data_IF_680070744915
#
_entry.id   IF_680070744915
#
_cell.length_a   1.000
_cell.length_b   1.000
_cell.length_c   1.000
_cell.angle_alpha   90.00
_cell.angle_beta   90.00
_cell.angle_gamma   90.00
#
_symmetry.space_group_name_H-M   'P 1'
#
loop_
_entity.id
_entity.type
_entity.pdbx_description
1 polymer ?
#
# COMPACT_ATOMS: atom_id res chain seq x y z
N UNK A 1 21.17 25.05 42.63
CA UNK A 1 21.37 24.82 40.19
C UNK A 1 22.33 23.53 40.63
N UNK A 2 20.76 22.23 40.94
CA UNK A 2 21.32 20.79 40.52
C UNK A 2 21.22 20.64 38.64
N UNK A 3 22.45 20.78 38.17
CA UNK A 3 21.94 19.73 37.17
C UNK A 3 21.92 18.42 37.48
N UNK A 4 20.63 18.21 37.23
CA UNK A 4 20.12 16.59 37.19
C UNK A 4 20.39 15.99 35.67
N UNK A 5 21.64 15.40 35.17
CA UNK A 5 21.60 14.65 34.24
C UNK A 5 21.37 13.22 34.47
N UNK A 6 20.05 13.27 34.95
CA UNK A 6 19.28 11.43 34.62
C UNK A 6 19.66 10.96 33.29
N UNK A 7 20.90 10.34 33.09
CA UNK A 7 21.36 9.89 32.02
C UNK A 7 20.67 8.17 32.66
N UNK A 8 18.89 8.30 32.26
CA UNK A 8 18.52 7.08 31.99
C UNK A 8 19.57 5.76 31.23
N UNK A 9 20.13 4.82 31.88
CA UNK A 9 20.43 3.89 30.66
C UNK A 9 19.54 3.26 30.23
N UNK A 10 18.31 3.44 29.80
CA UNK A 10 17.05 2.87 29.46
C UNK A 10 17.99 2.38 28.12
N UNK A 11 17.63 0.86 28.35
CA UNK A 11 17.53 0.00 26.75
C UNK A 11 18.63 -0.12 26.33
N UNK A 12 19.53 -0.32 26.42
CA UNK A 12 20.41 -0.61 24.88
C UNK A 12 20.14 -0.86 23.87
N UNK A 13 19.01 -0.43 22.87
CA UNK A 13 18.47 -0.77 22.04
C UNK A 13 19.21 -1.02 21.06
N UNK A 14 20.44 -0.13 20.62
CA UNK A 14 21.37 -0.54 19.57
C UNK A 14 22.04 -1.87 19.50
N UNK A 15 22.56 -2.06 21.01
CA UNK A 15 23.44 -2.92 21.26
C UNK A 15 22.38 -4.46 21.15
N UNK A 16 21.41 -4.13 21.77
CA UNK A 16 20.57 -5.82 21.68
C UNK A 16 20.48 -5.68 20.35
N UNK A 17 19.82 -4.74 19.21
CA UNK A 17 19.44 -4.74 18.03
C UNK A 17 20.36 -5.56 16.72
N UNK A 18 21.50 -5.16 17.74
CA UNK A 18 23.01 -5.97 16.62
C UNK A 18 22.86 -7.53 17.01
N UNK A 19 23.24 -7.68 18.53
CA UNK A 19 23.26 -9.07 18.27
C UNK A 19 21.72 -9.66 18.13
N UNK A 20 20.63 -9.06 17.94
CA UNK A 20 19.77 -9.95 17.42
C UNK A 20 19.68 -10.17 15.93
N UNK A 21 20.45 -9.14 15.59
CA UNK A 21 20.19 -8.84 14.16
C UNK A 21 21.38 -10.21 13.56
N UNK A 22 22.52 -10.25 14.47
CA UNK A 22 23.04 -11.57 13.83
C UNK A 22 22.76 -12.93 14.49
N UNK A 23 21.86 -13.37 15.42
CA UNK A 23 21.43 -14.41 15.55
C UNK A 23 19.88 -15.02 14.74
N UNK A 24 19.19 -13.42 14.57
CA UNK A 24 18.48 -14.06 13.33
C UNK A 24 18.45 -15.27 12.14
N UNK A 25 17.44 -16.01 11.81
CA UNK A 25 18.35 -16.52 10.47
C UNK A 25 18.00 -15.45 9.29
N UNK A 26 18.87 -15.48 8.17
CA UNK A 26 19.18 -14.97 7.03
C UNK A 26 19.74 -13.73 7.43
N UNK A 27 20.16 -13.18 6.61
CA UNK A 27 21.20 -11.73 7.22
C UNK A 27 20.10 -10.82 7.21
N UNK A 28 20.19 -9.76 8.61
CA UNK A 28 19.53 -8.67 8.88
C UNK A 28 20.73 -7.70 9.21
N UNK A 29 19.89 -6.27 8.44
CA UNK A 29 20.79 -5.02 8.98
C UNK A 29 20.10 -4.16 9.88
N UNK A 30 20.59 -3.59 10.91
CA UNK A 30 20.06 -2.62 11.90
C UNK A 30 20.50 -0.96 11.08
N UNK A 31 19.19 -0.53 11.15
CA UNK A 31 18.98 0.88 11.78
C UNK A 31 18.68 1.41 13.05
N UNK A 32 18.95 1.75 14.37
CA UNK A 32 19.00 2.27 14.78
C UNK A 32 18.71 4.05 14.74
N UNK A 33 17.57 4.29 15.76
CA UNK A 33 17.44 6.15 16.05
C UNK A 33 16.96 5.94 17.73
N UNK A 34 17.62 7.71 18.03
CA UNK A 34 17.37 7.78 18.88
C UNK A 34 15.81 9.11 18.45
N UNK A 35 14.69 9.21 19.28
CA UNK A 35 13.67 10.25 19.51
C UNK A 35 13.76 11.77 19.70
N UNK A 36 14.17 13.09 18.90
CA UNK A 36 13.81 13.84 19.69
C UNK A 36 12.66 14.29 19.68
N UNK A 37 11.72 13.74 19.39
CA UNK A 37 10.31 13.82 19.96
C UNK A 37 9.17 12.74 19.50
N UNK A 38 8.22 12.66 20.13
CA UNK A 38 6.69 11.75 19.84
C UNK A 38 6.38 11.86 18.64
N UNK A 39 6.36 12.87 17.34
CA UNK A 39 6.20 12.65 15.94
C UNK A 39 7.05 11.75 15.13
N UNK A 40 8.38 12.26 15.89
CA UNK A 40 9.59 11.31 15.05
C UNK A 40 9.40 9.65 15.29
N UNK A 41 9.02 9.45 16.67
CA UNK A 41 8.67 7.77 17.20
C UNK A 41 7.02 7.29 16.59
N UNK A 42 6.26 7.81 16.34
CA UNK A 42 5.00 7.64 15.65
C UNK A 42 5.00 7.72 14.13
N UNK A 43 5.80 7.99 13.80
CA UNK A 43 6.19 8.18 11.84
C UNK A 43 7.13 7.30 11.95
N UNK A 44 8.31 6.89 12.25
CA UNK A 44 9.22 5.50 12.36
C UNK A 44 8.16 3.95 13.32
N UNK A 45 6.96 4.32 14.12
CA UNK A 45 6.46 2.80 14.79
C UNK A 45 4.74 3.04 13.96
N UNK A 46 4.35 3.80 12.72
CA UNK A 46 3.48 4.35 12.16
C UNK A 46 3.06 2.52 11.54
N UNK A 47 3.84 1.68 10.81
CA UNK A 47 3.58 0.74 10.33
C UNK A 47 4.19 -0.46 11.53
N UNK A 48 4.02 -0.39 12.33
CA UNK A 48 4.35 -1.62 13.41
C UNK A 48 3.11 -2.10 12.71
N UNK A 49 3.51 -3.41 12.32
CA UNK A 49 1.90 -4.88 12.40
C UNK A 49 1.78 -5.36 13.82
N UNK A 50 1.39 -4.90 14.91
CA UNK A 50 0.89 -5.17 16.38
C UNK A 50 -0.24 -4.08 16.10
N UNK A 51 -1.34 -4.86 17.09
CA UNK A 51 -2.35 -4.08 17.58
C UNK A 51 -2.52 -4.76 19.25
N UNK A 52 -1.69 -5.26 19.69
CA UNK A 52 -1.81 -5.78 21.32
C UNK A 52 -0.79 -4.84 21.85
N UNK A 53 -0.09 -5.72 22.37
CA UNK A 53 1.50 -4.82 23.66
C UNK A 53 1.93 -3.72 23.26
N UNK A 54 2.59 -4.02 21.48
CA UNK A 54 3.55 -3.09 21.19
C UNK A 54 2.88 -1.79 20.75
N UNK A 55 2.22 -1.83 20.14
CA UNK A 55 1.02 -0.69 19.85
C UNK A 55 0.60 -0.06 20.78
N UNK A 56 0.64 -0.69 22.03
CA UNK A 56 -0.01 -0.18 23.13
C UNK A 56 0.61 0.59 23.86
N UNK A 57 2.24 0.20 23.90
CA UNK A 57 3.36 0.86 24.46
C UNK A 57 3.82 1.70 23.46
N UNK A 58 3.98 1.88 22.63
CA UNK A 58 4.20 3.23 21.56
C UNK A 58 3.24 3.83 21.60
N UNK A 59 1.45 3.61 22.04
CA UNK A 59 0.88 4.43 22.18
C UNK A 59 0.57 5.25 23.63
N UNK A 60 1.36 4.61 24.60
CA UNK A 60 0.94 4.90 26.47
C UNK A 60 2.41 5.50 26.30
N UNK A 61 3.42 5.26 26.14
CA UNK A 61 4.97 5.64 26.08
C UNK A 61 5.54 6.68 25.05
N UNK A 62 6.14 7.91 25.22
CA UNK A 62 7.22 7.99 25.08
C UNK A 62 8.48 6.97 24.87
N UNK A 63 8.79 6.85 23.91
CA UNK A 63 9.75 5.68 23.20
C UNK A 63 11.06 6.45 23.17
N UNK A 64 12.11 6.28 24.06
CA UNK A 64 13.68 7.41 23.68
C UNK A 64 14.06 7.02 22.23
N UNK A 65 14.68 5.78 22.38
CA UNK A 65 15.11 4.84 21.03
C UNK A 65 14.39 3.56 20.49
N UNK A 66 14.20 3.15 19.34
CA UNK A 66 14.02 2.37 18.84
C UNK A 66 14.79 1.87 17.67
N UNK A 67 14.92 0.64 17.18
CA UNK A 67 15.71 -0.42 15.95
C UNK A 67 14.74 -0.75 14.92
N UNK A 68 15.06 -0.47 13.56
CA UNK A 68 14.78 -1.57 12.24
C UNK A 68 15.53 -2.15 11.92
N UNK A 69 14.94 -4.03 12.31
CA UNK A 69 15.56 -4.53 11.15
C UNK A 69 15.23 -5.08 10.02
N UNK A 70 15.87 -5.62 9.32
CA UNK A 70 15.65 -5.30 7.80
C UNK A 70 16.38 -6.64 7.34
N UNK A 71 15.60 -7.36 6.69
CA UNK A 71 16.03 -8.74 6.35
C UNK A 71 16.07 -8.69 4.61
N UNK A 72 16.91 -8.51 3.74
CA UNK A 72 17.02 -8.79 1.74
C UNK A 72 16.02 -9.15 1.19
N UNK A 73 15.06 -9.76 1.72
CA UNK A 73 14.04 -10.17 1.01
C UNK A 73 12.50 -9.13 1.61
N UNK A 74 12.94 -8.23 2.51
CA UNK A 74 11.90 -6.96 2.76
C UNK A 74 11.05 -6.90 4.02
N UNK A 75 11.59 -8.57 4.65
CA UNK A 75 11.00 -8.48 6.28
C UNK A 75 11.55 -7.73 6.80
N UNK A 76 10.47 -6.62 7.61
CA UNK A 76 11.42 -6.08 9.11
C UNK A 76 10.65 -6.50 10.29
N UNK A 77 11.78 -6.01 11.15
CA UNK A 77 10.77 -6.26 12.58
C UNK A 77 11.22 -4.34 13.75
N UNK A 78 10.42 -3.97 14.28
CA UNK A 78 10.72 -2.97 15.06
C UNK A 78 11.29 -3.52 16.58
N UNK A 79 12.34 -2.72 16.91
CA UNK A 79 13.36 -3.20 18.55
C UNK A 79 12.66 -2.38 19.00
N UNK A 80 12.29 -2.04 20.29
CA UNK A 80 12.52 -1.06 21.44
C UNK A 80 12.33 -1.60 22.81
N UNK A 81 12.91 -0.81 23.80
CA UNK A 81 12.89 -0.95 25.15
C UNK A 81 11.28 -0.83 25.68
N UNK A 82 11.02 -2.05 26.42
CA UNK A 82 9.82 -2.29 27.10
C UNK A 82 9.73 -0.82 28.27
N UNK A 83 8.80 0.10 28.42
CA UNK A 83 8.63 1.01 29.38
C UNK A 83 8.16 0.31 30.83
N UNK A 84 9.07 1.06 31.56
CA UNK A 84 8.98 -0.08 32.90
C UNK A 84 9.53 -0.92 33.28
N UNK A 85 9.96 -1.89 32.11
CA UNK A 85 10.97 -3.25 32.33
C UNK A 85 11.98 -3.29 32.18
N UNK A 86 13.24 -2.67 32.96
CA UNK A 86 14.58 -2.27 32.46
C UNK A 86 15.42 -3.81 31.78
N UNK A 87 14.64 -5.00 31.93
CA UNK A 87 15.45 -6.25 31.75
C UNK A 87 14.33 -6.54 29.95
N UNK A 88 13.15 -5.94 29.74
CA UNK A 88 12.16 -6.75 28.65
C UNK A 88 12.37 -5.53 27.48
N UNK A 89 12.48 -6.14 26.27
CA UNK A 89 12.50 -5.32 25.02
C UNK A 89 10.79 -5.88 24.22
N UNK A 90 10.77 -4.84 23.65
CA UNK A 90 9.38 -5.69 22.80
C UNK A 90 10.16 -5.52 21.50
N UNK A 91 9.09 -6.93 20.18
CA UNK A 91 9.93 -6.77 19.19
C UNK A 91 8.77 -7.04 18.54
N UNK A 92 7.97 -6.70 17.09
CA UNK A 92 7.15 -6.53 16.46
C UNK A 92 7.11 -6.57 15.26
N UNK A 93 6.58 -7.02 14.07
CA UNK A 93 5.98 -7.00 12.64
C UNK A 93 6.40 -5.47 12.09
N UNK A 94 7.20 -5.49 11.15
CA UNK A 94 6.75 -3.91 10.33
C UNK A 94 5.69 -4.82 9.07
N UNK A 95 4.22 -3.51 8.64
CA UNK A 95 3.62 -3.65 7.62
C UNK A 95 4.53 -3.64 6.14
N UNK A 96 4.72 -4.41 5.14
CA UNK A 96 4.75 -3.88 3.74
C UNK A 96 3.94 -2.71 3.64
N UNK A 97 4.85 -2.20 2.71
CA UNK A 97 4.12 -0.82 1.99
C UNK A 97 3.23 -1.54 1.24
N UNK A 98 1.89 -2.29 0.87
CA UNK A 98 1.04 -2.73 0.14
C UNK A 98 -0.50 -1.86 0.43
N UNK A 99 -1.54 -2.18 -0.68
CA UNK A 99 -2.64 -0.93 0.06
C UNK A 99 -3.38 -1.87 1.47
N UNK A 100 -4.06 -1.12 1.68
CA UNK A 100 -4.98 -0.86 2.49
C UNK A 100 -5.94 -2.41 3.09
N UNK A 101 -6.57 -2.72 1.39
CA UNK A 101 -7.40 -3.03 1.25
C UNK A 101 -6.54 -5.23 1.08
N UNK A 102 -4.97 -4.94 1.01
CA UNK A 102 -4.89 -6.34 0.95
C UNK A 102 -4.44 -6.70 2.44
N UNK A 103 -5.01 -6.60 3.45
CA UNK A 103 -4.84 -6.49 4.63
C UNK A 103 -6.27 -7.01 5.17
N UNK A 104 -7.23 -7.11 4.42
CA UNK A 104 -8.73 -7.35 4.80
C UNK A 104 -8.32 -8.39 5.31
N UNK A 105 -9.58 -9.47 6.44
CA UNK A 105 -9.10 -10.35 6.93
C UNK A 105 -7.82 -11.17 7.26
N UNK A 106 -6.45 -10.54 7.43
CA UNK A 106 -5.27 -10.77 7.56
C UNK A 106 -5.38 -10.71 9.22
N UNK A 107 -4.74 -12.42 10.10
CA UNK A 107 -4.45 -11.74 11.54
C UNK A 107 -3.06 -11.35 11.42
N UNK A 108 -3.31 -10.17 12.14
CA UNK A 108 -1.57 -9.59 12.57
C UNK A 108 -0.91 -10.67 13.02
N UNK A 109 -0.19 -10.27 13.10
CA UNK A 109 1.36 -11.26 13.49
C UNK A 109 1.26 -11.30 15.03
N UNK A 110 0.95 -10.23 15.91
CA UNK A 110 1.02 -9.96 16.99
C UNK A 110 2.63 -9.77 18.13
N UNK A 111 2.73 -9.22 17.76
CA UNK A 111 4.31 -8.13 18.43
C UNK A 111 4.74 -9.41 19.98
N UNK A 112 5.99 -9.51 20.52
CA UNK A 112 6.28 -10.03 21.37
C UNK A 112 7.49 -9.51 22.47
N UNK A 113 6.82 -9.42 23.75
CA UNK A 113 7.68 -9.19 24.75
C UNK A 113 8.99 -10.41 25.24
N UNK A 114 10.20 -10.04 24.83
CA UNK A 114 11.24 -11.12 25.13
C UNK A 114 12.46 -10.37 25.80
N UNK A 115 13.34 -10.82 26.16
CA UNK A 115 13.88 -10.79 28.14
C UNK A 115 15.19 -10.09 27.21
N UNK A 116 16.09 -9.24 27.81
CA UNK A 116 17.21 -8.67 27.54
C UNK A 116 18.40 -9.82 26.70
N UNK A 117 18.54 -10.78 27.66
CA UNK A 117 19.36 -11.90 26.95
C UNK A 117 18.86 -11.88 25.42
N UNK A 118 19.86 -11.91 24.53
CA UNK A 118 19.83 -11.13 22.88
C UNK A 118 19.66 -12.60 22.30
N UNK A 119 20.29 -13.87 23.17
CA UNK A 119 19.90 -15.43 22.41
C UNK A 119 18.89 -15.98 22.47
N UNK A 120 18.28 -15.66 24.22
CA UNK A 120 17.11 -16.03 24.17
C UNK A 120 15.66 -15.13 23.59
N UNK A 121 16.26 -14.02 22.90
CA UNK A 121 15.05 -13.05 22.36
C UNK A 121 15.31 -13.76 20.97
N UNK A 122 16.68 -14.23 20.13
CA UNK A 122 16.43 -14.67 19.26
C UNK A 122 15.78 -15.61 18.88
N UNK A 123 15.45 -17.06 19.97
CA UNK A 123 15.30 -18.00 19.79
C UNK A 123 13.46 -17.77 19.52
N UNK A 124 12.96 -17.10 20.82
CA UNK A 124 11.66 -16.44 20.85
C UNK A 124 11.16 -15.61 19.69
N UNK A 125 12.03 -15.18 18.99
CA UNK A 125 11.31 -14.38 17.88
C UNK A 125 11.48 -14.82 16.44
N UNK A 126 12.32 -16.57 16.35
CA UNK A 126 12.63 -17.21 15.04
C UNK A 126 11.73 -18.46 15.13
N UNK A 127 11.28 -18.98 16.83
CA UNK A 127 10.16 -19.79 17.13
C UNK A 127 9.03 -19.30 17.24
N UNK A 128 8.50 -18.27 17.44
CA UNK A 128 7.36 -17.92 17.48
C UNK A 128 6.75 -16.32 16.75
N UNK A 129 7.23 -15.53 16.54
CA UNK A 129 7.43 -14.03 15.76
C UNK A 129 7.71 -14.07 14.50
N UNK A 130 8.86 -14.55 13.70
CA UNK A 130 8.74 -14.72 12.41
C UNK A 130 7.90 -15.85 11.68
N UNK A 131 7.26 -16.85 11.88
CA UNK A 131 6.51 -18.03 11.54
C UNK A 131 5.32 -17.01 11.05
N UNK A 132 4.77 -16.52 12.30
CA UNK A 132 3.09 -16.04 12.47
C UNK A 132 3.47 -14.70 11.23
N UNK A 133 4.76 -14.23 10.98
CA UNK A 133 4.73 -13.12 10.18
C UNK A 133 4.71 -13.55 8.75
N UNK A 134 5.42 -14.85 8.43
CA UNK A 134 5.61 -15.23 7.47
C UNK A 134 4.10 -15.77 6.80
N UNK A 135 3.89 -16.30 7.77
CA UNK A 135 2.15 -16.59 7.11
C UNK A 135 1.13 -15.16 7.03
N UNK A 136 1.25 -14.39 8.08
CA UNK A 136 0.79 -12.96 7.24
C UNK A 136 0.98 -12.14 6.18
N UNK A 137 2.84 -12.37 6.20
CA UNK A 137 2.94 -11.61 4.62
C UNK A 137 2.51 -12.57 3.91
N UNK A 138 2.10 -13.68 3.41
CA UNK A 138 1.91 -14.70 2.47
C UNK A 138 0.71 -14.10 2.04
N UNK A 139 -0.26 -14.05 3.28
CA UNK A 139 -1.40 -14.20 2.82
C UNK A 139 -1.75 -12.34 2.45
N UNK A 140 -0.97 -11.36 3.14
CA UNK A 140 -1.29 -10.10 2.31
C UNK A 140 -0.70 -9.94 0.79
N UNK A 141 0.16 -10.68 0.47
CA UNK A 141 0.90 -10.72 -0.69
C UNK A 141 -0.19 -11.61 -2.24
N UNK A 142 -0.68 -12.90 -1.39
CA UNK A 142 -1.49 -13.37 -2.48
C UNK A 142 -3.31 -12.57 -2.28
N UNK A 143 -3.69 -11.62 -1.38
CA UNK A 143 -4.74 -11.01 -1.21
C UNK A 143 -4.07 -9.68 -2.49
N UNK A 144 -3.37 -9.11 -2.21
CA UNK A 144 -2.42 -8.08 -3.32
C UNK A 144 -2.79 -8.38 -4.62
N UNK A 145 -2.43 -9.62 -4.85
CA UNK A 145 -2.07 -9.98 -6.39
C UNK A 145 -3.50 -10.45 -6.85
N UNK A 146 -4.62 -10.97 -5.44
CA UNK A 146 -5.92 -10.83 -6.35
C UNK A 146 -6.64 -9.26 -6.52
N UNK A 147 -6.15 -8.08 -5.43
CA UNK A 147 -6.69 -7.00 -6.30
C UNK A 147 -5.94 -6.55 -7.25
N UNK A 148 -4.72 -6.96 -7.84
CA UNK A 148 -4.83 -6.63 -8.97
C UNK A 148 -4.74 -7.46 -10.50
N UNK A 149 -5.05 -8.68 -9.92
CA UNK A 149 -5.80 -9.64 -11.30
C UNK A 149 -6.72 -9.25 -11.38
N UNK A 150 -7.69 -8.45 -11.04
CA UNK A 150 -9.33 -8.01 -11.12
C UNK A 150 -8.84 -6.89 -12.32
N UNK A 151 -9.77 -7.63 -13.58
CA UNK A 151 -9.84 -6.68 -14.65
C UNK A 151 -10.68 -5.61 -14.49
N UNK A 152 -10.18 -3.98 -14.03
CA UNK A 152 -11.16 -3.33 -13.79
C UNK A 152 -12.65 -3.05 -14.92
N UNK A 153 -13.80 -2.55 -14.41
CA UNK A 153 -14.81 -2.26 -15.27
C UNK A 153 -14.59 -1.07 -16.01
N UNK A 154 -14.80 -1.39 -17.19
CA UNK A 154 -13.97 0.19 -17.67
C UNK A 154 -15.76 0.95 -18.72
N UNK A 155 -15.23 1.79 -18.27
CA UNK A 155 -16.50 2.76 -19.01
C UNK A 155 -15.94 3.55 -20.16
N UNK A 156 -16.14 3.39 -21.42
CA UNK A 156 -16.15 4.18 -22.66
C UNK A 156 -16.96 4.68 -23.20
N UNK A 157 -17.00 6.26 -23.06
CA UNK A 157 -17.99 7.26 -24.25
C UNK A 157 -18.22 6.72 -25.49
N UNK A 158 -19.44 6.60 -25.92
CA UNK A 158 -19.29 6.22 -26.95
C UNK A 158 -20.35 7.30 -27.86
N UNK A 159 -20.50 8.36 -28.11
CA UNK A 159 -21.54 9.32 -28.26
C UNK A 159 -22.17 10.13 -26.90
N UNK A 160 -23.19 9.63 -26.73
CA UNK A 160 -23.79 10.27 -25.75
C UNK A 160 -23.83 9.43 -24.20
N UNK A 161 -23.85 8.11 -24.94
CA UNK A 161 -23.99 6.89 -24.31
C UNK A 161 -22.89 6.33 -23.22
N UNK A 162 -22.31 5.39 -22.44
CA UNK A 162 -21.77 5.06 -21.69
C UNK A 162 -22.02 3.59 -21.34
N UNK A 163 -20.66 2.96 -22.29
CA UNK A 163 -20.80 1.30 -22.25
C UNK A 163 -19.55 0.81 -21.29
N UNK A 164 -20.16 -0.23 -20.29
CA UNK A 164 -19.63 -0.94 -19.48
C UNK A 164 -18.93 -1.82 -20.15
N UNK A 165 -17.37 -2.10 -20.36
CA UNK A 165 -16.85 -3.47 -20.52
C UNK A 165 -16.56 -4.14 -19.32
N UNK A 166 -16.27 -5.42 -19.03
CA UNK A 166 -15.77 -5.81 -18.00
C UNK A 166 -15.50 -7.58 -18.42
N UNK A 167 -14.88 -8.22 -17.59
CA UNK A 167 -14.90 -9.98 -17.49
C UNK A 167 -16.35 -9.54 -16.27
N UNK A 168 -17.13 -10.01 -16.82
CA UNK A 168 -18.78 -9.86 -16.24
C UNK A 168 -18.80 -10.67 -15.18
N UNK A 169 -18.45 -10.93 -13.57
CA UNK A 169 -19.25 -11.62 -12.77
C UNK A 169 -20.05 -11.07 -12.72
N UNK A 170 -20.59 -12.07 -12.21
CA UNK A 170 -22.65 -11.84 -11.52
C UNK A 170 -22.61 -10.45 -10.93
N UNK A 171 -21.67 -10.73 -9.42
CA UNK A 171 -21.96 -9.52 -9.06
C UNK A 171 -21.55 -8.32 -9.94
N UNK A 172 -20.91 -7.94 -10.35
CA UNK A 172 -20.15 -6.69 -11.33
C UNK A 172 -22.24 -6.51 -12.04
N UNK A 173 -22.34 -7.21 -12.30
CA UNK A 173 -23.71 -7.48 -13.21
C UNK A 173 -24.60 -7.03 -12.70
N UNK A 174 -24.70 -7.07 -11.27
CA UNK A 174 -25.62 -7.32 -10.56
C UNK A 174 -25.75 -6.06 -10.46
N UNK A 175 -24.55 -5.21 -9.89
CA UNK A 175 -24.21 -3.56 -9.36
C UNK A 175 -24.51 -2.44 -10.50
N UNK A 176 -24.09 -2.75 -12.18
CA UNK A 176 -24.36 -2.10 -13.07
C UNK A 176 -26.01 -1.80 -13.67
N UNK A 177 -26.54 -3.46 -13.18
CA UNK A 177 -27.80 -3.44 -13.96
C UNK A 177 -28.97 -2.32 -12.89
N UNK A 178 -28.44 -2.21 -11.28
CA UNK A 178 -29.09 -2.05 -9.97
C UNK A 178 -29.13 -0.03 -9.94
N UNK A 179 -28.03 0.10 -10.97
CA UNK A 179 -28.13 1.37 -11.35
C UNK A 179 -27.68 2.23 -12.91
N UNK A 180 -28.98 1.14 -13.38
CA UNK A 180 -29.37 1.93 -14.75
C UNK A 180 -28.51 1.29 -15.91
N UNK A 181 -27.45 0.55 -16.05
CA UNK A 181 -27.12 0.05 -16.92
C UNK A 181 -27.76 -1.32 -17.86
N UNK A 182 -28.36 -0.94 -18.67
CA UNK A 182 -29.05 -1.99 -19.46
C UNK A 182 -27.57 -3.06 -20.30
N UNK A 183 -27.96 -4.58 -20.06
CA UNK A 183 -27.05 -5.21 -20.99
C UNK A 183 -27.29 -5.28 -22.86
N UNK A 184 -26.31 -4.99 -23.20
CA UNK A 184 -26.50 -5.17 -24.66
C UNK A 184 -26.24 -6.17 -25.14
N UNK A 185 -26.29 -6.65 -26.51
CA UNK A 185 -26.86 -7.85 -27.26
C UNK A 185 -25.33 -8.80 -26.97
N UNK A 186 -24.30 -7.97 -26.93
CA UNK A 186 -22.88 -9.04 -26.48
C UNK A 186 -23.00 -9.73 -25.40
N UNK A 187 -24.04 -8.97 -24.70
CA UNK A 187 -23.76 -10.36 -23.00
C UNK A 187 -22.35 -9.74 -21.98
N UNK A 188 -21.18 -9.66 -22.82
CA UNK A 188 -20.52 -8.54 -22.22
C UNK A 188 -20.46 -7.17 -22.13
N UNK A 189 -21.11 -6.34 -22.63
CA UNK A 189 -21.18 -4.78 -22.73
C UNK A 189 -22.35 -4.34 -21.93
N UNK A 190 -22.22 -3.37 -21.27
CA UNK A 190 -23.30 -2.83 -20.44
C UNK A 190 -23.68 -0.79 -20.76
N UNK A 191 -25.26 -0.53 -21.36
CA UNK A 191 -24.79 0.60 -21.72
C UNK A 191 -25.82 1.26 -20.38
N UNK A 192 -25.33 2.44 -20.50
CA UNK A 192 -25.82 4.13 -19.39
C UNK A 192 -26.37 4.90 -20.45
N UNK A 193 -27.65 5.23 -20.83
CA UNK A 193 -28.05 5.92 -21.64
C UNK A 193 -27.62 7.48 -21.66
N UNK A 194 -26.91 8.28 -22.35
CA UNK A 194 -26.94 9.61 -21.99
C UNK A 194 -27.93 10.85 -22.02
N UNK A 195 -28.90 10.64 -21.80
CA UNK A 195 -30.33 11.22 -22.07
C UNK A 195 -30.71 12.57 -21.29
N UNK A 196 -29.61 12.18 -19.79
CA UNK A 196 -29.69 12.98 -18.57
C UNK A 196 -28.13 13.03 -18.10
N UNK A 197 -27.39 13.82 -18.16
CA UNK A 197 -26.20 13.84 -17.98
C UNK A 197 -26.38 13.95 -16.11
N UNK A 198 -26.78 14.25 -15.83
CA UNK A 198 -26.75 14.37 -14.19
C UNK A 198 -27.20 12.91 -13.27
N UNK A 199 -28.08 12.28 -14.03
CA UNK A 199 -28.08 11.43 -13.81
C UNK A 199 -27.23 10.16 -14.13
N UNK A 200 -26.74 10.40 -15.25
CA UNK A 200 -25.36 9.50 -15.70
C UNK A 200 -24.56 9.50 -14.25
N UNK A 201 -24.15 11.12 -14.56
CA UNK A 201 -23.07 11.30 -13.64
C UNK A 201 -23.28 10.76 -12.17
N UNK A 202 -24.61 10.93 -11.54
CA UNK A 202 -24.70 9.95 -10.55
C UNK A 202 -24.86 8.20 -10.24
N UNK A 203 -25.44 7.92 -11.22
CA UNK A 203 -25.08 6.16 -11.54
C UNK A 203 -23.56 6.22 -11.77
N UNK A 204 -22.89 6.55 -12.45
CA UNK A 204 -21.17 6.37 -12.60
C UNK A 204 -21.15 6.64 -10.88
N UNK A 205 -20.51 7.67 -10.00
CA UNK A 205 -20.48 7.82 -8.82
C UNK A 205 -20.82 6.39 -8.29
N UNK A 206 -22.23 6.25 -8.11
CA UNK A 206 -23.04 5.35 -7.71
C UNK A 206 -22.21 3.95 -7.76
N UNK A 207 -22.12 3.08 -8.49
CA UNK A 207 -21.34 2.39 -9.22
C UNK A 207 -19.58 2.17 -8.85
N UNK A 208 -19.70 3.36 -9.02
CA UNK A 208 -17.95 3.78 -8.75
C UNK A 208 -17.62 3.05 -7.15
N UNK A 209 -18.47 3.62 -6.27
CA UNK A 209 -18.52 3.63 -5.20
C UNK A 209 -18.87 2.24 -4.45
N UNK A 210 -19.99 1.26 -5.11
CA UNK A 210 -20.03 0.32 -4.93
C UNK A 210 -18.90 -1.23 -5.47
N UNK A 211 -18.74 -0.92 -6.56
CA UNK A 211 -17.61 -1.56 -6.76
C UNK A 211 -16.10 -1.52 -6.25
N UNK A 212 -15.92 0.00 -5.58
CA UNK A 212 -14.93 -0.24 -4.93
C UNK A 212 -15.00 -0.83 -3.53
N UNK A 213 -16.22 -1.23 -3.25
CA UNK A 213 -16.47 -2.28 -1.89
C UNK A 213 -16.15 -3.37 -1.91
N UNK A 214 -16.38 -4.14 -3.29
CA UNK A 214 -16.00 -5.12 -3.86
C UNK A 214 -14.54 -5.41 -4.31
N UNK A 215 -13.50 -4.42 -4.10
CA UNK A 215 -12.12 -4.07 -4.66
C UNK A 215 -12.12 -4.23 -6.28
N UNK A 216 -13.27 -3.51 -6.89
CA UNK A 216 -13.19 -3.90 -8.55
C UNK A 216 -12.69 -2.32 -8.73
N UNK A 217 -12.23 -1.81 -9.75
CA UNK A 217 -11.45 -0.27 -9.77
C UNK A 217 -12.76 -0.09 -11.07
N UNK A 218 -13.21 1.03 -11.09
CA UNK A 218 -14.02 1.88 -12.33
C UNK A 218 -12.69 2.78 -13.13
N UNK A 219 -12.91 2.46 -14.15
CA UNK A 219 -11.99 3.27 -15.41
C UNK A 219 -12.25 4.03 -16.29
N UNK A 220 -12.80 4.91 -16.21
CA UNK A 220 -13.46 6.18 -17.46
C UNK A 220 -12.73 6.35 -18.36
N UNK A 221 -12.64 5.76 -20.00
CA UNK A 221 -11.86 6.65 -20.82
C UNK A 221 -13.01 6.95 -21.92
N UNK A 222 -12.44 7.95 -22.45
CA UNK A 222 -12.93 8.62 -23.47
C UNK A 222 -12.36 7.95 -24.61
N UNK A 223 -12.96 7.41 -25.98
CA UNK A 223 -12.49 7.32 -27.23
C UNK A 223 -11.98 7.69 -27.45
N UNK A 224 -10.34 7.56 -27.88
CA UNK A 224 -9.42 8.12 -28.70
C UNK A 224 -10.02 8.81 -30.16
N UNK A 225 -10.11 9.86 -30.30
CA UNK A 225 -10.42 10.96 -31.57
C UNK A 225 -10.05 9.95 -32.58
N UNK A 226 -11.16 9.77 -33.23
CA UNK A 226 -10.99 8.96 -34.76
C UNK A 226 -9.66 9.76 -35.16
N UNK A 227 -8.67 9.56 -35.62
CA UNK A 227 -8.07 10.17 -37.11
C UNK A 227 -8.71 9.80 -38.00
N UNK A 228 -9.18 11.21 -38.56
CA UNK A 228 -10.03 11.10 -39.34
C UNK A 228 -9.53 10.75 -41.26
N UNK A 229 -9.38 10.49 -41.81
CA UNK A 229 -9.15 10.05 -43.29
C UNK A 229 -8.25 11.27 -43.36
N UNK A 230 -6.63 10.78 -43.93
CA UNK A 230 -5.55 11.75 -43.80
C UNK A 230 -6.08 13.12 -45.20
N UNK A 231 -6.33 14.16 -44.70
CA UNK A 231 -6.52 15.41 -45.48
C UNK A 231 -5.35 15.48 -46.10
N UNK A 232 -3.73 14.62 -47.11
CA UNK A 232 -2.83 15.11 -47.50
C UNK A 232 -2.71 16.36 -47.17
N UNK A 233 -1.87 17.11 -46.08
CA UNK A 233 -1.05 18.21 -46.56
C UNK A 233 -0.76 18.46 -47.68
N UNK A 234 -0.83 19.37 -48.39
CA UNK A 234 -0.79 19.43 -49.74
C UNK A 234 0.87 20.17 -49.90
N UNK A 235 1.89 19.24 -49.98
CA UNK A 235 3.47 20.01 -49.63
C UNK A 235 3.68 21.42 -50.16
N UNK A 236 4.50 22.45 -49.88
CA UNK A 236 4.17 23.59 -50.58
C UNK A 236 5.27 23.65 -51.30
N UNK A 237 5.15 23.50 -52.99
CA UNK A 237 6.15 23.61 -53.63
C UNK A 237 6.95 24.92 -53.69
N UNK A 238 8.17 24.75 -53.63
CA UNK A 238 9.48 25.45 -52.90
C UNK A 238 9.85 25.94 -54.77
N UNK A 239 9.11 27.09 -54.64
CA UNK A 239 9.57 28.29 -55.99
C UNK A 239 11.28 28.30 -55.65
N UNK A 240 11.94 28.10 -56.48
CA UNK A 240 13.72 28.52 -56.04
C UNK A 240 13.68 29.43 -57.14
N UNK A 241 13.63 31.28 -56.77
CA UNK A 241 13.54 32.14 -57.30
C UNK A 241 15.89 32.38 -57.28
N UNK A 242 16.05 32.53 -58.79
CA UNK A 242 17.58 33.00 -58.77
C UNK A 242 18.34 34.20 -58.29
N UNK A 243 19.44 33.99 -57.75
CA UNK A 243 20.73 34.64 -57.06
C UNK A 243 20.69 35.78 -58.56
N UNK A 244 20.36 36.99 -58.62
CA UNK A 244 20.87 37.97 -59.71
C UNK A 244 22.33 38.47 -59.06
N UNK A 245 22.98 38.21 -59.97
CA UNK A 245 24.55 38.84 -59.91
C UNK A 245 24.97 40.68 -59.88
N UNK A 246 25.18 41.28 -59.28
CA UNK A 246 25.38 42.79 -59.32
C UNK A 246 27.11 42.54 -59.67
N UNK A 247 27.51 43.67 -60.19
CA UNK A 247 28.93 44.00 -60.59
C UNK A 247 28.67 45.04 -61.11
#
# INVERSE_FOLDING_TARGET
>A
MRHQHDHDFEHDVEGFATVLAGELPGHWTVDHREHANRAEQMNRAGAVWDMDTVADAIARHPLGHDAILARDDGTRLYVTGRPSHEDDFLVAAIAPPLPPAAFEGVREPDGVVVPADPFAAADAVATGLLPRYEAALAQVQDNAARLNSRTPVTLTWVGPDLHATADVSEAVRTVLTEHGFVPSDTGHTFVLNGDDTALQAQAVRAVGARLATHGTHLALRHPAPRTGPDTATATPVRHNRPAARVR
#
